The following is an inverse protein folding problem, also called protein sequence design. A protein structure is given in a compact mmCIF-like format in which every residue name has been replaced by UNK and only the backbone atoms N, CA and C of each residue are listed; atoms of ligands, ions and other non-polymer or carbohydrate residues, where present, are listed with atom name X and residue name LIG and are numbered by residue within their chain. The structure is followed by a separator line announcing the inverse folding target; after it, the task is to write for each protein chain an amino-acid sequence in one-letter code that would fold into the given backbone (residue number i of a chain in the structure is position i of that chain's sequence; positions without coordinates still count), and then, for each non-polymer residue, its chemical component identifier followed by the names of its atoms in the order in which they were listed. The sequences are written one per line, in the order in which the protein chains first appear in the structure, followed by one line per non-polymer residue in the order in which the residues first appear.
data_IF_419034979879
#
_entry.id   IF_419034979879
#
_cell.length_a   1.000
_cell.length_b   1.000
_cell.length_c   1.000
_cell.angle_alpha   90.00
_cell.angle_beta   90.00
_cell.angle_gamma   90.00
#
_symmetry.space_group_name_H-M   'P 1'
#
loop_
_entity.id
_entity.type
_entity.pdbx_description
1 polymer ?
#
# COMPACT_ATOMS: atom_id res chain seq x y z
N UNK A 1 1.76 -14.58 81.90
CA UNK A 1 1.99 -15.01 80.59
C UNK A 1 1.06 -14.56 79.58
N UNK A 2 0.75 -13.49 78.53
CA UNK A 2 0.23 -13.33 77.75
C UNK A 2 0.58 -12.99 76.53
N UNK A 3 0.20 -13.83 75.42
CA UNK A 3 0.98 -13.84 74.22
C UNK A 3 0.07 -12.99 73.06
N UNK A 4 0.63 -11.89 72.73
CA UNK A 4 0.12 -10.98 72.07
C UNK A 4 0.52 -12.04 70.47
N UNK A 5 -1.37 -12.12 69.67
CA UNK A 5 -1.34 -12.06 68.39
C UNK A 5 -1.51 -11.16 67.69
N UNK A 6 -0.20 -10.85 66.54
CA UNK A 6 -0.13 -9.53 65.83
C UNK A 6 -0.91 -10.13 64.54
N UNK A 7 -2.27 -9.94 64.27
CA UNK A 7 -2.93 -9.85 63.22
C UNK A 7 -2.58 -8.91 61.94
N UNK A 8 -1.51 -9.79 60.60
CA UNK A 8 -0.88 -8.85 59.55
C UNK A 8 -2.67 -8.68 58.94
N UNK A 9 -2.61 -7.48 58.74
CA UNK A 9 -3.69 -7.46 57.68
C UNK A 9 -3.47 -7.65 56.14
N UNK A 10 -3.26 -7.92 54.99
CA UNK A 10 -3.16 -7.82 53.64
C UNK A 10 -3.77 -7.17 52.97
N UNK A 11 -3.48 -5.96 52.29
CA UNK A 11 -4.00 -5.45 51.61
C UNK A 11 -3.64 -5.77 50.26
N UNK A 12 -4.43 -6.45 49.87
CA UNK A 12 -4.86 -6.74 48.51
C UNK A 12 -4.91 -5.63 47.56
N UNK A 13 -4.06 -5.00 47.34
CA UNK A 13 -4.28 -3.62 45.96
C UNK A 13 -4.13 -4.52 44.76
N UNK A 14 -5.79 -4.07 44.39
CA UNK A 14 -6.34 -4.62 42.99
C UNK A 14 -5.45 -3.50 42.01
N UNK A 15 -4.53 -3.59 41.14
CA UNK A 15 -3.85 -3.22 39.82
C UNK A 15 -5.10 -3.35 39.07
N UNK A 16 -5.89 -2.15 38.98
CA UNK A 16 -6.61 -1.80 37.71
C UNK A 16 -6.07 -1.48 36.48
N UNK A 17 -5.46 -2.92 35.69
CA UNK A 17 -5.04 -2.41 34.16
C UNK A 17 -5.82 -1.63 33.24
N UNK A 18 -5.61 -0.42 33.59
CA UNK A 18 -6.47 -0.27 32.56
C UNK A 18 -5.78 -0.19 31.22
N UNK A 19 -6.35 -0.97 30.64
CA UNK A 19 -6.10 -1.79 29.15
C UNK A 19 -6.26 0.00 28.35
N UNK A 20 -5.59 0.71 27.66
CA UNK A 20 -5.93 1.55 27.18
C UNK A 20 -6.15 0.88 25.65
N UNK A 21 -7.58 0.99 25.15
CA UNK A 21 -7.34 0.52 23.81
C UNK A 21 -6.43 1.49 22.71
N UNK A 22 -5.41 0.59 22.31
CA UNK A 22 -4.77 1.53 21.24
C UNK A 22 -5.99 1.73 20.38
N UNK A 23 -6.26 3.05 20.42
CA UNK A 23 -7.03 3.87 18.88
C UNK A 23 -5.93 3.88 18.39
N UNK A 24 -6.03 3.12 17.19
CA UNK A 24 -5.18 3.28 16.06
C UNK A 24 -4.74 4.69 15.64
N UNK A 25 -3.53 5.56 16.02
CA UNK A 25 -3.66 6.91 15.56
C UNK A 25 -3.26 6.03 13.72
N UNK A 26 -4.74 6.53 13.34
CA UNK A 26 -4.47 7.28 11.55
C UNK A 26 -3.72 8.31 11.61
N UNK A 27 -2.34 8.16 11.39
CA UNK A 27 -1.50 9.09 11.20
C UNK A 27 -1.39 9.71 10.18
N UNK A 28 -2.58 9.97 9.73
CA UNK A 28 -3.15 10.93 8.57
C UNK A 28 -2.03 10.41 7.08
N UNK A 29 -1.43 9.37 7.35
CA UNK A 29 -0.94 8.93 5.87
C UNK A 29 -2.39 9.10 5.14
N UNK A 30 -2.82 9.14 4.32
CA UNK A 30 -3.65 9.56 3.22
C UNK A 30 -3.62 7.95 2.42
N UNK A 31 -5.07 7.41 2.16
CA UNK A 31 -5.13 5.85 1.81
C UNK A 31 -4.48 5.89 0.43
N UNK A 32 -4.21 6.73 -0.43
CA UNK A 32 -3.66 7.00 -2.00
C UNK A 32 -2.71 8.28 -1.66
N UNK A 33 -1.47 8.04 -0.90
CA UNK A 33 -0.24 8.89 -1.44
C UNK A 33 0.76 9.27 -0.42
N UNK A 34 1.28 9.91 -0.53
CA UNK A 34 3.10 10.47 0.66
C UNK A 34 2.89 11.47 1.37
N UNK A 35 3.85 11.48 1.79
CA UNK A 35 4.37 13.43 2.22
C UNK A 35 4.49 14.14 1.12
N UNK A 36 5.05 13.43 -0.28
CA UNK A 36 4.87 14.40 -1.47
C UNK A 36 3.95 14.95 -2.53
N UNK A 37 2.71 13.69 -2.63
CA UNK A 37 2.08 14.03 -3.31
C UNK A 37 0.47 12.81 -2.54
N UNK A 38 -0.29 13.36 -2.72
CA UNK A 38 -1.73 13.14 -2.04
C UNK A 38 -2.55 13.75 -3.30
N UNK A 39 -2.82 12.28 -4.43
CA UNK A 39 -3.51 12.51 -5.46
C UNK A 39 -4.88 12.12 -4.61
N UNK A 40 -6.52 13.08 -5.03
CA UNK A 40 -7.16 12.62 -4.74
C UNK A 40 -8.67 11.59 -5.86
N UNK A 41 -8.98 10.69 -5.49
CA UNK A 41 -9.96 9.88 -6.06
C UNK A 41 -11.16 11.12 -7.13
N UNK A 42 -10.95 11.07 -8.76
CA UNK A 42 -11.67 11.73 -9.42
C UNK A 42 -11.25 12.87 -10.14
N UNK A 43 -9.48 12.80 -9.43
CA UNK A 43 -8.68 14.40 -10.25
C UNK A 43 -8.24 14.00 -11.67
N UNK A 44 -8.42 14.76 -12.27
CA UNK A 44 -8.25 14.61 -13.86
C UNK A 44 -6.85 14.07 -14.09
N UNK A 45 -7.21 13.12 -15.05
CA UNK A 45 -6.22 12.72 -15.83
C UNK A 45 -6.41 13.50 -17.26
N UNK A 46 -5.18 12.75 -18.05
CA UNK A 46 -5.57 13.17 -19.74
C UNK A 46 -6.89 13.02 -19.99
N UNK A 47 -7.62 11.90 -20.28
CA UNK A 47 -8.14 11.44 -20.83
C UNK A 47 -9.73 11.33 -20.35
N UNK A 48 -9.13 10.34 -18.81
CA UNK A 48 -10.17 9.66 -17.87
C UNK A 48 -9.89 10.93 -16.24
N UNK A 49 -10.82 10.14 -15.67
CA UNK A 49 -10.26 10.38 -14.58
C UNK A 49 -9.61 9.65 -13.62
N UNK A 50 -8.38 9.62 -12.69
CA UNK A 50 -7.48 8.56 -11.47
C UNK A 50 -8.83 8.32 -10.66
N UNK A 51 -8.90 6.89 -10.55
CA UNK A 51 -9.99 5.91 -9.53
C UNK A 51 -8.57 4.72 -9.34
N UNK A 52 -8.48 4.59 -8.13
CA UNK A 52 -7.50 3.15 -8.03
C UNK A 52 -8.57 2.17 -7.63
N UNK A 53 -7.46 1.29 -8.45
CA UNK A 53 -7.98 -0.82 -8.31
C UNK A 53 -8.58 -0.57 -6.99
N UNK A 54 -9.75 -1.18 -7.04
CA UNK A 54 -9.39 -2.48 -5.36
C UNK A 54 -8.94 -2.99 -5.12
N UNK A 55 -8.34 -3.34 -4.21
CA UNK A 55 -7.01 -4.37 -4.20
C UNK A 55 -7.18 -6.31 -4.58
N UNK A 56 -8.47 -6.02 -3.93
CA UNK A 56 -9.31 -7.14 -4.80
C UNK A 56 -9.38 -7.62 -5.70
N UNK A 57 -9.98 -6.86 -6.82
CA UNK A 57 -10.01 -6.94 -8.10
C UNK A 57 -8.61 -6.98 -9.07
N UNK A 58 -7.48 -5.91 -8.47
CA UNK A 58 -6.03 -6.25 -8.91
C UNK A 58 -5.67 -7.41 -8.92
N UNK A 59 -5.90 -8.53 -7.53
CA UNK A 59 -5.72 -9.79 -6.97
C UNK A 59 -5.92 -10.83 -8.41
N UNK A 60 -7.79 -10.48 -8.19
CA UNK A 60 -8.34 -11.43 -9.69
C UNK A 60 -8.26 -11.50 -10.74
N UNK A 61 -8.25 -9.79 -11.06
CA UNK A 61 -7.43 -9.71 -12.32
C UNK A 61 -6.03 -10.36 -12.93
N UNK A 62 -4.99 -10.39 -11.94
CA UNK A 62 -4.04 -10.79 -11.90
C UNK A 62 -4.03 -12.52 -12.29
N UNK A 63 -4.71 -12.97 -11.04
CA UNK A 63 -5.03 -14.16 -11.38
C UNK A 63 -5.84 -15.01 -12.47
N UNK A 64 -6.65 -14.58 -12.97
CA UNK A 64 -7.30 -14.92 -13.97
C UNK A 64 -6.32 -14.52 -15.49
N UNK A 65 -5.58 -13.85 -15.45
CA UNK A 65 -4.71 -13.82 -16.57
C UNK A 65 -3.52 -14.91 -16.15
N UNK A 66 -3.58 -15.68 -15.15
CA UNK A 66 -2.46 -16.90 -14.85
C UNK A 66 -1.20 -16.34 -14.46
N UNK A 67 -0.96 -14.81 -14.51
CA UNK A 67 0.31 -14.59 -14.24
C UNK A 67 1.01 -14.98 -13.61
N UNK A 68 2.42 -15.45 -13.61
CA UNK A 68 3.41 -15.86 -13.36
C UNK A 68 5.17 -15.29 -13.29
N UNK A 69 5.78 -15.70 -12.56
CA UNK A 69 7.16 -15.25 -12.74
C UNK A 69 8.04 -15.09 -14.37
N UNK A 70 7.44 -15.46 -15.27
CA UNK A 70 8.20 -15.49 -16.41
C UNK A 70 7.23 -14.17 -17.05
N UNK A 71 6.51 -13.84 -16.82
CA UNK A 71 5.86 -12.54 -17.36
C UNK A 71 6.11 -11.36 -16.97
N UNK A 72 5.97 -10.74 -18.23
CA UNK A 72 6.03 -9.26 -17.81
C UNK A 72 4.93 -8.37 -17.80
N UNK A 73 3.89 -7.86 -16.73
CA UNK A 73 2.64 -7.17 -17.12
C UNK A 73 2.92 -6.06 -17.22
N UNK A 74 2.25 -5.62 -18.06
CA UNK A 74 2.30 -3.56 -18.40
C UNK A 74 0.88 -3.41 -18.05
N UNK A 75 0.52 -2.41 -17.30
CA UNK A 75 -0.16 -1.39 -17.10
C UNK A 75 -0.17 -0.19 -17.10
N UNK A 76 -1.38 0.41 -18.34
CA UNK A 76 -1.51 1.41 -19.27
C UNK A 76 -2.22 2.35 -19.00
N UNK A 77 -1.84 3.37 -17.77
CA UNK A 77 -2.70 4.19 -16.75
C UNK A 77 -2.25 3.44 -15.38
N UNK A 78 -1.24 3.54 -14.94
CA UNK A 78 -0.67 2.85 -14.05
C UNK A 78 -1.20 3.70 -12.63
N UNK A 79 -1.43 4.93 -12.43
CA UNK A 79 -1.70 5.82 -11.18
C UNK A 79 -0.82 5.59 -10.97
N UNK A 80 -1.24 5.31 -9.08
CA UNK A 80 0.08 5.23 -8.23
C UNK A 80 0.69 3.64 -8.10
N UNK A 81 0.46 2.57 -9.35
CA UNK A 81 1.13 1.85 -9.69
C UNK A 81 0.70 0.54 -9.04
N UNK A 82 -0.34 0.23 -8.35
CA UNK A 82 -0.82 -0.93 -7.79
C UNK A 82 -0.70 -1.93 -7.89
N UNK A 83 -1.56 -1.77 -9.38
CA UNK A 83 -1.06 -3.28 -10.84
C UNK A 83 0.17 -3.57 -10.79
N UNK A 84 0.93 -2.86 -11.15
CA UNK A 84 2.42 -3.42 -11.76
C UNK A 84 3.32 -3.93 -9.90
N UNK A 85 2.84 -3.17 -9.30
CA UNK A 85 3.41 -3.54 -7.46
C UNK A 85 3.17 -4.72 -7.25
N UNK A 86 1.86 -5.29 -7.26
CA UNK A 86 0.92 -6.98 -6.69
C UNK A 86 1.32 -7.24 -7.96
N UNK A 87 1.88 -7.66 -9.29
CA UNK A 87 1.94 -8.84 -9.83
C UNK A 87 3.64 -9.12 -9.48
N UNK A 88 4.46 -7.88 -9.23
CA UNK A 88 6.08 -8.35 -8.46
C UNK A 88 5.79 -8.72 -7.68
N UNK A 89 5.22 -7.87 -6.63
CA UNK A 89 5.00 -8.28 -4.96
C UNK A 89 4.57 -9.88 -5.16
N UNK A 90 3.14 -10.00 -5.42
CA UNK A 90 2.66 -11.42 -5.13
C UNK A 90 2.63 -12.93 -6.48
N UNK A 91 2.99 -12.33 -7.66
CA UNK A 91 3.19 -13.38 -8.53
C UNK A 91 4.43 -13.39 -8.94
N UNK A 92 5.71 -12.27 -8.60
CA UNK A 92 6.93 -12.46 -8.84
C UNK A 92 7.13 -12.05 -10.28
N UNK A 93 6.39 -11.38 -10.82
CA UNK A 93 6.13 -11.00 -12.47
C UNK A 93 7.13 -10.13 -12.38
N UNK A 94 7.09 -9.54 -13.58
CA UNK A 94 7.94 -8.29 -14.18
C UNK A 94 7.08 -7.69 -14.39
N UNK A 95 7.09 -6.18 -13.93
CA UNK A 95 6.02 -5.38 -14.21
C UNK A 95 6.52 -4.18 -15.11
N UNK A 96 5.67 -3.29 -15.93
CA UNK A 96 5.92 -1.70 -16.42
C UNK A 96 4.85 -0.89 -16.42
N UNK A 97 4.83 0.04 -16.05
CA UNK A 97 3.19 0.73 -15.83
C UNK A 97 3.91 2.37 -16.32
N UNK A 98 2.93 2.66 -17.01
CA UNK A 98 2.81 3.70 -17.34
C UNK A 98 1.66 4.92 -17.32
N UNK A 99 2.18 6.65 -16.79
CA UNK A 99 1.18 7.26 -16.14
C UNK A 99 1.56 8.35 -17.09
N UNK A 100 0.48 9.02 -16.93
CA UNK A 100 0.56 10.54 -17.75
C UNK A 100 0.45 11.37 -16.78
N UNK A 101 0.24 11.72 -15.95
CA UNK A 101 0.56 12.64 -14.62
C UNK A 101 2.00 11.75 -14.23
N UNK A 102 3.27 13.02 -14.31
CA UNK A 102 4.10 12.68 -13.67
C UNK A 102 4.35 12.41 -12.29
N UNK A 103 3.46 13.26 -11.55
CA UNK A 103 3.61 13.32 -9.64
C UNK A 103 2.64 11.64 -9.36
N UNK A 104 2.11 11.49 -10.48
CA UNK A 104 1.14 9.85 -9.50
C UNK A 104 2.91 9.02 -10.07
N UNK A 105 2.99 9.35 -11.28
CA UNK A 105 4.03 8.37 -11.38
C UNK A 105 5.49 8.37 -10.33
N UNK A 106 5.44 9.84 -10.03
CA UNK A 106 6.88 9.62 -9.09
C UNK A 106 6.28 8.96 -7.71
N UNK A 107 4.93 9.14 -7.53
CA UNK A 107 4.25 8.17 -6.27
C UNK A 107 4.55 7.18 -6.29
N UNK A 108 4.17 6.14 -7.67
CA UNK A 108 4.04 4.97 -8.15
C UNK A 108 5.36 4.01 -8.23
N UNK A 109 6.54 4.83 -8.34
CA UNK A 109 8.02 4.82 -8.02
C UNK A 109 8.23 4.53 -6.64
N UNK A 110 8.06 5.73 -5.75
CA UNK A 110 8.23 5.44 -4.36
C UNK A 110 7.34 4.33 -3.84
N UNK A 111 5.89 3.76 -4.53
CA UNK A 111 5.23 3.17 -3.56
C UNK A 111 5.89 1.50 -3.99
N UNK A 112 6.41 1.21 -5.45
CA UNK A 112 7.30 -0.02 -5.70
C UNK A 112 8.74 -0.29 -5.08
N UNK A 113 9.30 1.12 -4.17
CA UNK A 113 10.20 1.04 -3.74
C UNK A 113 9.93 0.77 -2.14
N UNK A 114 9.07 0.82 -1.56
CA UNK A 114 8.22 1.23 -0.22
C UNK A 114 7.78 -0.81 -0.19
N UNK A 115 7.69 -1.22 -1.26
CA UNK A 115 6.84 -2.23 -1.18
C UNK A 115 7.91 -3.38 -1.15
N UNK A 116 9.37 -2.51 -1.69
CA UNK A 116 10.47 -3.72 -1.83
C UNK A 116 10.31 -4.39 -3.55
N UNK A 117 9.60 -4.09 -4.19
CA UNK A 117 9.78 -4.68 -5.65
C UNK A 117 9.98 -3.70 -6.94
N UNK A 118 10.77 -2.41 -6.60
CA UNK A 118 11.90 -1.61 -7.57
C UNK A 118 12.75 -2.63 -8.32
N UNK A 119 13.45 -3.57 -8.48
CA UNK A 119 14.16 -4.44 -9.18
C UNK A 119 13.24 -4.68 -10.01
N UNK A 120 12.04 -4.92 -9.67
CA UNK A 120 10.94 -5.76 -10.78
C UNK A 120 9.54 -4.75 -11.50
N UNK A 121 9.60 -3.51 -10.81
CA UNK A 121 8.74 -2.89 -11.74
C UNK A 121 9.58 -1.08 -12.07
N UNK A 122 9.33 -1.00 -13.25
CA UNK A 122 9.40 0.18 -13.69
C UNK A 122 8.28 1.25 -13.94
N UNK A 123 8.25 2.08 -13.30
CA UNK A 123 7.34 3.06 -13.62
C UNK A 123 8.10 4.25 -14.96
N UNK A 124 7.06 4.72 -15.65
CA UNK A 124 7.59 5.52 -17.13
C UNK A 124 6.27 6.54 -16.84
N UNK A 125 6.82 7.91 -16.73
CA UNK A 125 5.93 9.17 -16.78
C UNK A 125 5.86 9.53 -17.95
N UNK A 126 4.54 9.35 -18.90
CA UNK A 126 4.78 9.89 -19.96
C UNK A 126 2.89 9.01 -21.00
N UNK A 127 3.16 9.59 -22.49
CA UNK A 127 2.31 8.82 -22.77
C UNK A 127 1.67 7.74 -23.69
N UNK A 128 0.88 6.58 -23.43
CA UNK A 128 0.95 5.67 -23.50
C UNK A 128 1.16 5.40 -24.95
N UNK A 129 0.63 6.77 -25.95
CA UNK A 129 0.62 6.56 -27.30
C UNK A 129 1.57 6.96 -27.89
N UNK A 130 3.03 7.18 -27.01
CA UNK A 130 4.18 7.92 -27.59
C UNK A 130 5.28 6.48 -27.23
N UNK A 131 4.67 5.85 -26.56
CA UNK A 131 5.76 4.73 -25.62
C UNK A 131 5.57 3.31 -26.94
N UNK A 132 7.02 2.87 -27.06
CA UNK A 132 7.38 1.32 -27.79
C UNK A 132 7.07 0.50 -26.89
N UNK A 133 6.35 -0.62 -27.57
CA UNK A 133 5.87 -1.63 -26.55
C UNK A 133 6.67 -3.28 -27.41
N UNK A 134 7.16 -2.83 -28.31
CA UNK A 134 7.85 -3.97 -28.81
C UNK A 134 8.92 -4.65 -28.45
#
# INVERSE_FOLDING_TARGET
MTRMASRLAFLAAWSVFSVAGAQGVNDGVPEHGDQYYRPHVGQSGKDVVWVPTPDALVTRMLQAAKTTEKDVVYDLGAGDGKIPIAAARDFKARAVGIEYNPELAALATRNAQRAGVADRVRIIAGDIFENDFS
#
